data_IF_124930215740
#
_entry.id   IF_124930215740
#
_cell.length_a   1.000
_cell.length_b   1.000
_cell.length_c   1.000
_cell.angle_alpha   90.00
_cell.angle_beta   90.00
_cell.angle_gamma   90.00
#
_symmetry.space_group_name_H-M   'P 1'
#
loop_
_entity.id
_entity.type
_entity.pdbx_description
1 polymer ?
#
# COMPACT_ATOMS: atom_id res chain seq x y z
N UNK A 1 -4.88 4.87 4.79
CA UNK A 1 -4.89 4.00 4.26
C UNK A 1 -4.36 4.11 2.21
N UNK A 2 -3.10 3.72 1.81
CA UNK A 2 -3.10 3.53 0.80
C UNK A 2 -3.63 2.16 0.26
N UNK A 3 -4.13 2.28 -1.59
CA UNK A 3 -4.77 1.41 -1.81
C UNK A 3 -4.08 1.31 -3.60
N UNK A 4 -3.45 0.39 -3.90
CA UNK A 4 -3.28 0.40 -5.64
C UNK A 4 -4.10 -0.76 -5.71
N UNK A 5 -4.20 -0.52 -7.27
CA UNK A 5 -4.93 -1.90 -8.11
C UNK A 5 -3.70 -2.23 -9.11
N UNK A 6 -3.56 -3.51 -9.21
CA UNK A 6 -2.38 -4.49 -9.98
C UNK A 6 -2.86 -5.87 -10.41
N UNK A 7 -3.51 -5.91 -11.55
CA UNK A 7 -4.44 -6.84 -12.32
C UNK A 7 -3.14 -7.98 -12.95
N UNK A 8 -2.05 -7.65 -13.42
CA UNK A 8 -1.02 -8.31 -13.08
C UNK A 8 -0.39 -8.93 -11.53
N UNK A 9 -0.14 -10.31 -11.70
CA UNK A 9 1.32 -10.48 -10.75
C UNK A 9 2.39 -9.99 -10.68
N UNK A 10 2.69 -9.88 -12.16
CA UNK A 10 4.17 -9.18 -12.14
C UNK A 10 4.08 -7.36 -11.52
N UNK A 11 3.42 -7.10 -11.59
CA UNK A 11 2.92 -5.66 -11.09
C UNK A 11 3.07 -5.28 -9.54
N UNK A 12 2.52 -6.48 -8.37
CA UNK A 12 2.53 -6.43 -7.39
C UNK A 12 3.08 -5.67 -6.26
N UNK A 13 4.51 -6.19 -6.99
CA UNK A 13 5.70 -5.88 -6.43
C UNK A 13 5.91 -4.39 -6.32
N UNK A 14 5.70 -3.75 -7.88
CA UNK A 14 5.91 -2.34 -8.15
C UNK A 14 4.80 -1.28 -7.06
N UNK A 15 3.20 -1.82 -7.33
CA UNK A 15 2.48 -1.69 -6.02
C UNK A 15 3.04 -1.46 -4.49
N UNK A 16 3.71 -2.17 -4.18
CA UNK A 16 3.68 -2.26 -2.74
C UNK A 16 5.23 -1.36 -2.52
N UNK A 17 5.88 -1.13 -3.82
CA UNK A 17 7.14 -0.24 -3.66
C UNK A 17 6.38 1.10 -3.86
N UNK A 18 5.57 1.58 -4.45
CA UNK A 18 5.15 2.58 -4.09
C UNK A 18 4.31 2.86 -3.02
N UNK A 19 3.43 2.38 -2.45
CA UNK A 19 2.70 2.61 -1.27
C UNK A 19 4.02 2.52 -0.33
N UNK A 20 5.44 2.38 -0.35
CA UNK A 20 5.97 2.33 0.65
C UNK A 20 6.61 3.97 0.49
N UNK A 21 6.95 3.66 -0.89
CA UNK A 21 7.97 5.18 -1.04
C UNK A 21 6.93 6.54 -0.60
N UNK A 22 5.48 6.25 -1.00
CA UNK A 22 4.50 7.68 0.18
C UNK A 22 4.60 7.73 1.42
N UNK A 23 5.08 6.06 2.00
CA UNK A 23 4.81 6.23 3.24
C UNK A 23 6.01 7.17 3.75
N UNK A 24 7.09 6.73 2.93
CA UNK A 24 8.62 7.48 3.43
C UNK A 24 8.66 8.86 2.97
N UNK A 25 7.83 9.11 2.03
CA UNK A 25 7.83 10.56 2.02
C UNK A 25 7.06 11.82 2.54
N UNK A 26 6.04 10.63 3.17
CA UNK A 26 4.87 11.49 4.24
C UNK A 26 5.98 11.78 5.29
N UNK A 27 6.81 10.24 6.29
CA UNK A 27 7.99 10.38 6.95
C UNK A 27 8.88 11.46 7.00
N UNK A 28 9.23 12.10 5.69
CA UNK A 28 10.68 13.12 5.46
C UNK A 28 9.81 14.30 5.74
N UNK A 29 8.37 14.37 5.41
CA UNK A 29 7.81 15.65 5.18
C UNK A 29 7.36 15.64 6.46
N UNK A 30 7.00 15.40 7.32
CA UNK A 30 6.93 15.70 8.92
C UNK A 30 8.16 15.36 9.71
N UNK A 31 9.02 15.19 9.45
CA UNK A 31 10.27 15.65 9.90
C UNK A 31 10.24 17.61 9.75
N UNK A 32 10.15 17.84 8.29
CA UNK A 32 9.78 19.54 7.94
C UNK A 32 8.68 20.00 9.00
N UNK A 33 7.93 19.57 8.34
CA UNK A 33 6.75 20.20 8.63
C UNK A 33 5.70 19.81 10.22
N UNK A 34 5.91 20.76 11.12
CA UNK A 34 5.76 20.29 12.74
C UNK A 34 4.14 20.49 13.20
N UNK A 35 3.59 21.62 12.21
CA UNK A 35 2.43 22.54 12.64
C UNK A 35 1.15 21.72 12.22
N UNK A 36 1.40 21.29 10.63
CA UNK A 36 0.21 19.77 10.43
C UNK A 36 0.86 18.92 10.04
N UNK A 37 1.16 18.01 10.56
CA UNK A 37 1.89 16.97 9.87
C UNK A 37 1.04 15.99 9.26
N UNK A 38 1.41 15.60 8.19
CA UNK A 38 0.50 14.28 7.43
C UNK A 38 0.10 13.21 8.13
N UNK A 39 -0.35 12.70 8.47
CA UNK A 39 -1.01 11.45 9.15
C UNK A 39 -0.47 10.24 8.13
N UNK A 40 0.39 9.05 8.93
CA UNK A 40 1.09 7.98 8.31
C UNK A 40 0.15 6.94 8.33
N UNK A 41 -0.14 6.39 6.99
CA UNK A 41 -1.27 5.04 6.64
C UNK A 41 -0.78 3.94 7.83
N UNK A 42 -2.32 3.79 8.14
CA UNK A 42 -2.22 2.83 9.32
C UNK A 42 -2.28 1.08 8.12
N UNK A 43 -2.25 1.37 7.19
CA UNK A 43 -2.66 0.62 6.16
C UNK A 43 -2.10 0.67 4.78
N UNK A 44 -2.05 -0.10 4.29
CA UNK A 44 -1.32 -0.65 2.75
C UNK A 44 -1.60 -1.64 1.72
N UNK A 45 -2.18 -1.45 1.08
CA UNK A 45 -3.19 -2.36 0.10
C UNK A 45 -2.42 -2.83 -1.33
N UNK A 46 -2.77 -3.92 -1.98
CA UNK A 46 -2.41 -3.92 -3.58
C UNK A 46 -3.47 -4.93 -3.82
N UNK A 47 -4.82 -4.56 -4.00
CA UNK A 47 -5.67 -5.54 -4.95
C UNK A 47 -5.34 -5.78 -6.42
N UNK A 48 -5.24 -6.97 -5.99
CA UNK A 48 -4.95 -8.05 -7.59
C UNK A 48 -6.26 -8.97 -8.03
N UNK A 49 -5.87 -9.73 -9.13
CA UNK A 49 -6.86 -10.40 -9.69
C UNK A 49 -6.22 -11.97 -9.32
N UNK A 50 -5.65 -12.10 -8.52
CA UNK A 50 -4.72 -13.90 -7.94
C UNK A 50 -5.95 -13.99 -7.24
N UNK A 51 -5.63 -15.38 -6.99
CA UNK A 51 -6.30 -16.28 -6.31
C UNK A 51 -6.53 -16.26 -4.85
N UNK A 52 -5.23 -15.90 -4.31
CA UNK A 52 -4.23 -16.10 -2.60
C UNK A 52 -4.09 -14.42 -2.27
N UNK A 53 -4.62 -14.32 -0.80
CA UNK A 53 -4.20 -13.35 -0.30
C UNK A 53 -3.09 -13.04 0.80
N UNK A 54 -1.94 -12.48 0.85
CA UNK A 54 -0.96 -12.60 1.49
C UNK A 54 -0.27 -11.38 2.25
N UNK A 55 0.07 -11.36 3.22
CA UNK A 55 0.82 -9.98 4.15
C UNK A 55 2.42 -10.11 3.62
N UNK A 56 2.97 -9.12 2.65
CA UNK A 56 4.17 -9.17 2.20
C UNK A 56 5.40 -8.84 3.80
N UNK A 57 6.46 -8.70 3.60
CA UNK A 57 7.58 -8.54 4.68
C UNK A 57 7.77 -7.30 4.98
N UNK A 58 7.28 -6.38 4.08
CA UNK A 58 7.00 -4.43 4.12
C UNK A 58 5.68 -4.28 4.78
N UNK A 59 4.76 -4.71 5.09
CA UNK A 59 3.51 -4.62 5.81
C UNK A 59 2.65 -4.72 4.43
N UNK A 60 2.30 -4.58 3.70
CA UNK A 60 1.73 -4.57 2.23
C UNK A 60 0.92 -5.66 2.15
N UNK A 61 -0.81 -5.19 2.40
CA UNK A 61 -1.26 -6.60 2.32
C UNK A 61 -1.74 -6.69 0.41
N UNK A 62 -1.68 -7.72 0.35
CA UNK A 62 -1.67 -8.52 -1.28
C UNK A 62 -3.15 -8.95 -1.05
N UNK A 63 -4.44 -8.41 -1.77
CA UNK A 63 -5.57 -9.12 -1.32
C UNK A 63 -6.07 -9.21 -2.77
N UNK A 64 -6.97 -10.34 -3.24
CA UNK A 64 -7.77 -10.44 -4.36
C UNK A 64 -9.06 -9.80 -4.31
N UNK A 65 -9.25 -9.60 -5.89
CA UNK A 65 -10.34 -8.33 -5.74
C UNK A 65 -11.73 -9.35 -5.62
N UNK A 66 -11.48 -10.58 -5.45
CA UNK A 66 -12.43 -11.33 -4.92
C UNK A 66 -13.02 -11.35 -3.83
N UNK A 67 -12.17 -10.84 -2.61
CA UNK A 67 -12.55 -10.30 -1.03
C UNK A 67 -13.15 -9.59 -0.94
N UNK A 68 -13.19 -8.13 -2.00
CA UNK A 68 -14.30 -6.96 -1.83
C UNK A 68 -15.65 -7.55 -2.43
N UNK A 69 -16.22 -8.43 -2.51
CA UNK A 69 -17.42 -9.09 -2.69
C UNK A 69 -18.32 -8.90 -1.50
N UNK A 70 -20.01 -8.35 -2.03
CA UNK A 70 -20.69 -8.32 -0.83
C UNK A 70 -21.05 -9.39 -0.41
#
# INVERSE_FOLDING_TARGET
>A
ALIEFKLGSKETDMGAEHLCEIERLIAEYNKKEKQVPLRLPDLKLVITATEYGYKREDGVYVIPIGCLKN
#
